data_IF_165853188149
#
_entry.id   IF_165853188149
#
_cell.length_a   1.000
_cell.length_b   1.000
_cell.length_c   1.000
_cell.angle_alpha   90.00
_cell.angle_beta   90.00
_cell.angle_gamma   90.00
#
_symmetry.space_group_name_H-M   'P 1'
#
loop_
_entity.id
_entity.type
_entity.pdbx_description
1 polymer ?
#
# COMPACT_ATOMS: atom_id res chain seq x y z
N UNK A 1 11.94 -12.49 21.44
CA UNK A 1 11.68 -11.75 20.14
C UNK A 1 12.44 -9.88 20.42
N UNK A 2 13.40 -9.92 19.96
CA UNK A 2 13.79 -8.28 19.84
C UNK A 2 12.69 -7.15 19.68
N UNK A 3 12.73 -6.48 20.34
CA UNK A 3 12.14 -5.14 20.06
C UNK A 3 12.62 -4.38 18.85
N UNK A 4 12.20 -4.77 17.89
CA UNK A 4 13.24 -3.75 16.90
C UNK A 4 12.29 -2.39 16.62
N UNK A 5 13.22 -1.27 16.89
CA UNK A 5 13.09 -0.06 16.56
C UNK A 5 12.83 0.29 15.40
N UNK A 6 11.51 0.38 14.64
CA UNK A 6 10.84 1.33 13.36
C UNK A 6 11.58 2.72 13.23
N UNK A 7 11.73 3.10 13.88
CA UNK A 7 12.21 4.95 13.77
C UNK A 7 13.33 5.11 12.92
N UNK A 8 14.21 4.39 12.41
CA UNK A 8 15.10 4.67 11.50
C UNK A 8 14.40 4.50 10.11
N UNK A 9 13.30 3.94 9.67
CA UNK A 9 12.63 3.74 8.69
C UNK A 9 11.55 5.07 8.48
N UNK A 10 11.42 5.79 9.24
CA UNK A 10 10.30 6.99 9.44
C UNK A 10 10.90 8.00 10.17
N UNK A 11 12.32 8.48 10.58
CA UNK A 11 12.49 9.33 11.13
C UNK A 11 12.25 10.62 10.65
N UNK A 12 11.74 11.69 11.62
CA UNK A 12 10.65 12.80 10.98
C UNK A 12 12.35 14.00 10.89
N UNK A 13 12.43 14.29 9.58
CA UNK A 13 12.64 15.61 9.24
C UNK A 13 11.95 16.66 9.59
N UNK A 14 12.68 17.84 9.69
CA UNK A 14 11.30 19.30 9.84
C UNK A 14 10.75 19.41 8.67
N UNK A 15 9.14 19.71 9.11
CA UNK A 15 8.05 19.98 7.78
C UNK A 15 8.39 20.63 6.71
N UNK A 16 8.38 19.50 5.62
CA UNK A 16 7.96 19.76 4.12
C UNK A 16 7.00 18.57 3.80
N UNK A 17 5.46 19.38 3.16
CA UNK A 17 4.68 19.02 2.93
C UNK A 17 4.29 17.56 2.18
N UNK A 18 4.70 16.46 2.32
CA UNK A 18 4.50 15.55 1.87
C UNK A 18 3.37 15.64 1.38
N UNK A 19 2.66 16.04 -0.02
CA UNK A 19 1.69 15.64 -0.54
C UNK A 19 1.35 13.99 -0.93
N UNK A 20 1.27 13.42 0.05
CA UNK A 20 0.90 11.79 0.02
C UNK A 20 -0.50 11.89 -0.71
N UNK A 21 -0.32 11.63 -2.13
CA UNK A 21 -2.21 11.70 -1.74
C UNK A 21 -2.96 10.94 -1.55
N UNK A 22 -4.32 11.11 -0.27
CA UNK A 22 -4.57 10.43 0.57
C UNK A 22 -5.54 9.55 -0.25
N UNK A 23 -6.22 9.75 -1.60
CA UNK A 23 -6.70 8.41 -2.07
C UNK A 23 -6.59 7.15 -2.03
N UNK A 24 -5.13 6.52 -1.99
CA UNK A 24 -4.82 6.07 -2.19
C UNK A 24 -4.70 4.87 -1.17
N UNK A 25 -4.43 5.44 0.30
CA UNK A 25 -4.46 4.77 0.93
C UNK A 25 -5.69 4.21 2.06
N UNK A 26 -6.43 5.11 1.30
CA UNK A 26 -7.98 5.13 1.89
C UNK A 26 -8.74 3.57 1.30
N UNK A 27 -8.45 3.46 0.23
CA UNK A 27 -8.76 2.26 -0.66
C UNK A 27 -8.11 0.91 -0.46
N UNK A 28 -7.42 1.20 -0.15
CA UNK A 28 -6.24 -0.29 0.15
C UNK A 28 -6.66 -0.80 1.71
N UNK A 29 -7.42 -0.01 2.37
CA UNK A 29 -7.61 0.16 4.10
C UNK A 29 -9.07 -0.16 4.28
N UNK A 30 -10.15 0.05 3.49
CA UNK A 30 -11.71 0.56 3.74
C UNK A 30 -11.88 -0.50 2.29
N UNK A 31 -13.37 -0.84 2.59
CA UNK A 31 -14.37 -1.26 2.19
C UNK A 31 -14.13 -2.78 1.98
N UNK A 32 -14.74 -3.92 2.58
CA UNK A 32 -15.51 -5.20 2.36
C UNK A 32 -16.57 -5.34 2.88
N UNK A 33 -17.43 -5.18 2.28
CA UNK A 33 -18.49 -5.77 2.01
C UNK A 33 -19.34 -7.03 1.73
N UNK A 34 -18.89 -7.98 1.73
CA UNK A 34 -19.49 -9.55 1.71
C UNK A 34 -20.62 -9.46 1.36
N UNK A 35 -21.00 -9.39 0.37
CA UNK A 35 -21.98 -10.24 -0.68
C UNK A 35 -22.01 -11.99 -0.80
N UNK A 36 -22.35 -12.59 0.63
CA UNK A 36 -22.52 -13.76 -0.16
C UNK A 36 -23.56 -14.39 -0.95
N UNK A 37 -23.55 -15.01 -2.08
CA UNK A 37 -24.26 -15.92 -2.76
C UNK A 37 -24.31 -17.37 -2.30
N UNK A 38 -25.29 -17.61 -1.51
CA UNK A 38 -25.36 -19.39 -1.37
C UNK A 38 -26.28 -19.93 -2.46
N UNK A 39 -25.91 -20.68 -3.27
CA UNK A 39 -26.48 -21.69 -4.31
C UNK A 39 -26.37 -23.18 -3.60
N UNK A 40 -28.23 -23.10 -3.33
CA UNK A 40 -28.43 -24.86 -2.92
C UNK A 40 -28.43 -25.41 -4.12
N UNK A 41 -28.30 -26.59 -4.20
CA UNK A 41 -28.46 -27.71 -5.58
C UNK A 41 -29.79 -28.46 -5.01
N UNK A 42 -30.21 -28.89 -6.69
CA UNK A 42 -30.96 -29.76 -6.80
C UNK A 42 -32.59 -30.05 -6.29
N UNK A 43 -33.96 -30.03 -6.99
CA UNK A 43 -34.68 -30.29 -7.82
C UNK A 43 -36.52 -30.64 -7.67
N UNK A 44 -37.01 -31.02 -8.56
CA UNK A 44 -37.28 -30.67 -9.94
C UNK A 44 -38.33 -30.10 -10.53
N UNK A 45 -38.65 -29.78 -11.58
CA UNK A 45 -39.91 -28.73 -12.83
C UNK A 45 -41.22 -29.63 -12.02
N UNK A 46 -42.17 -28.02 -11.78
CA UNK A 46 -43.57 -28.16 -12.17
C UNK A 46 -44.26 -27.20 -12.83
N UNK A 47 -45.15 -27.15 -13.61
CA UNK A 47 -45.58 -26.32 -14.18
C UNK A 47 -46.23 -24.69 -14.33
N UNK A 48 -46.28 -24.25 -15.40
CA UNK A 48 -46.31 -22.54 -15.50
C UNK A 48 -47.66 -22.37 -14.86
N UNK A 49 -48.09 -21.08 -14.65
CA UNK A 49 -49.09 -19.74 -14.46
C UNK A 49 -48.49 -18.52 -14.94
N UNK A 50 -49.15 -17.88 -15.60
CA UNK A 50 -49.05 -16.61 -16.39
C UNK A 50 -48.88 -15.60 -15.16
N UNK A 51 -48.08 -14.29 -15.49
CA UNK A 51 -48.10 -12.87 -15.08
C UNK A 51 -49.39 -12.04 -15.42
N UNK A 52 -49.81 -11.29 -14.19
CA UNK A 52 -50.80 -10.20 -14.20
C UNK A 52 -49.94 -8.79 -13.92
N UNK A 53 -51.01 -7.85 -13.80
CA UNK A 53 -50.50 -6.62 -14.70
C UNK A 53 -50.19 -5.62 -13.78
N UNK A 54 -49.60 -4.61 -14.30
CA UNK A 54 -49.02 -3.33 -14.01
C UNK A 54 -50.22 -2.20 -13.82
N UNK A 55 -50.44 -1.56 -12.87
CA UNK A 55 -51.27 -0.01 -12.98
C UNK A 55 -49.92 1.09 -13.25
N UNK A 56 -50.82 2.34 -13.21
CA UNK A 56 -49.67 3.29 -13.76
C UNK A 56 -49.67 4.64 -12.81
N UNK A 57 -48.17 5.32 -12.68
CA UNK A 57 -48.53 6.82 -12.46
C UNK A 57 -48.22 7.01 -11.55
N UNK A 58 -46.96 7.93 -11.66
CA UNK A 58 -46.72 9.50 -11.75
C UNK A 58 -45.65 10.37 -12.34
N UNK A 59 -45.49 10.92 -12.88
CA UNK A 59 -44.45 12.02 -13.28
C UNK A 59 -44.18 13.11 -12.50
N UNK A 60 -42.46 13.76 -12.05
CA UNK A 60 -42.68 14.41 -11.26
C UNK A 60 -41.22 15.20 -12.64
N UNK A 61 -40.67 16.44 -11.99
CA UNK A 61 -40.20 17.29 -13.50
C UNK A 61 -38.95 17.44 -13.45
N UNK A 62 -38.50 17.58 -14.95
CA UNK A 62 -36.68 17.67 -15.17
C UNK A 62 -36.02 18.56 -14.03
N UNK A 63 -35.09 18.21 -13.46
CA UNK A 63 -34.25 19.65 -12.89
C UNK A 63 -33.11 19.55 -13.79
N UNK A 64 -32.76 20.59 -13.68
CA UNK A 64 -32.00 21.36 -14.74
C UNK A 64 -30.90 20.83 -15.01
N UNK A 65 -30.50 20.93 -16.23
CA UNK A 65 -28.88 20.89 -16.86
C UNK A 65 -27.80 21.76 -16.41
N UNK A 66 -27.24 21.78 -15.36
CA UNK A 66 -26.20 23.02 -15.62
C UNK A 66 -25.19 22.23 -16.74
N UNK A 67 -25.03 23.58 -17.61
CA UNK A 67 -24.14 23.34 -18.64
C UNK A 67 -22.42 23.78 -17.80
N UNK A 68 -22.02 22.94 -18.14
CA UNK A 68 -20.31 23.12 -17.88
C UNK A 68 -19.80 23.47 -19.32
N UNK A 69 -19.63 25.15 -19.29
CA UNK A 69 -18.51 25.64 -20.15
C UNK A 69 -17.46 25.06 -20.49
N UNK A 70 -17.49 24.91 -21.78
CA UNK A 70 -16.21 24.36 -22.64
C UNK A 70 -15.11 25.65 -22.33
N UNK A 71 -14.16 25.55 -21.39
CA UNK A 71 -12.66 26.08 -21.85
C UNK A 71 -11.75 25.69 -23.15
N UNK A 72 -11.39 27.00 -23.63
CA UNK A 72 -10.41 26.75 -24.78
C UNK A 72 -9.58 25.98 -24.78
N UNK A 73 -9.79 24.99 -25.73
CA UNK A 73 -8.81 24.44 -26.50
C UNK A 73 -7.86 24.78 -26.94
N UNK A 74 -6.34 24.40 -26.35
CA UNK A 74 -5.04 24.93 -26.66
C UNK A 74 -4.53 23.66 -27.86
N UNK A 75 -4.46 23.95 -29.36
CA UNK A 75 -3.83 23.01 -30.27
C UNK A 75 -2.23 23.24 -29.84
N UNK A 76 -1.93 21.95 -29.19
CA UNK A 76 -0.33 22.16 -29.41
C UNK A 76 -0.22 20.57 -28.43
N UNK A 77 -0.04 19.37 -29.31
CA UNK A 77 0.22 17.91 -28.92
C UNK A 77 -0.65 17.20 -29.56
N UNK A 78 -0.77 17.14 -30.72
CA UNK A 78 -1.03 15.89 -31.61
C UNK A 78 0.33 15.37 -32.12
N UNK A 79 0.62 14.52 -31.67
CA UNK A 79 1.59 13.42 -31.72
C UNK A 79 2.64 12.49 -30.66
N UNK A 80 2.39 11.83 -30.02
CA UNK A 80 2.96 10.37 -29.57
C UNK A 80 1.89 9.66 -29.28
N UNK A 81 0.71 9.05 -29.85
CA UNK A 81 0.12 7.63 -29.63
C UNK A 81 1.26 6.60 -30.66
N UNK A 82 2.25 6.13 -29.15
CA UNK A 82 2.98 5.39 -29.85
C UNK A 82 2.27 4.14 -29.93
N UNK A 83 1.94 3.71 -31.44
CA UNK A 83 1.49 2.55 -31.40
C UNK A 83 2.51 1.48 -30.94
N UNK A 84 1.84 0.66 -30.05
CA UNK A 84 2.74 -0.11 -29.30
C UNK A 84 2.10 -1.52 -30.41
N UNK A 85 3.39 -1.44 -30.87
CA UNK A 85 3.98 -2.76 -31.95
C UNK A 85 4.08 -4.29 -31.13
N UNK A 86 3.11 -4.96 -31.33
CA UNK A 86 3.50 -6.70 -30.30
C UNK A 86 4.61 -6.54 -30.94
N UNK A 87 6.01 -6.64 -30.51
CA UNK A 87 7.28 -6.87 -30.82
C UNK A 87 7.31 -8.78 -30.52
N UNK A 88 7.88 -8.93 -31.50
CA UNK A 88 7.67 -10.76 -31.11
C UNK A 88 9.08 -10.92 -30.38
N UNK A 89 8.91 -12.38 -30.21
CA UNK A 89 9.61 -12.98 -28.51
C UNK A 89 11.42 -12.82 -29.22
N UNK A 90 11.16 -12.95 -30.66
CA UNK A 90 12.08 -13.05 -31.38
C UNK A 90 12.70 -11.57 -32.06
N UNK A 91 12.46 -10.50 -32.13
CA UNK A 91 13.09 -9.33 -32.51
C UNK A 91 13.69 -8.84 -31.67
N UNK A 92 15.35 -7.88 -32.12
CA UNK A 92 16.17 -7.43 -31.38
C UNK A 92 15.66 -5.68 -30.80
N UNK A 93 15.59 -6.45 -29.47
CA UNK A 93 15.40 -4.54 -28.52
C UNK A 93 16.16 -3.64 -29.42
N UNK A 94 15.51 -2.38 -29.14
CA UNK A 94 16.65 -1.18 -28.84
C UNK A 94 17.39 -1.18 -27.86
N UNK A 95 18.40 -0.69 -28.09
CA UNK A 95 19.60 -0.27 -26.78
C UNK A 95 18.84 -0.39 -25.57
N UNK A 96 19.63 -0.94 -24.58
CA UNK A 96 19.03 -1.12 -22.82
C UNK A 96 17.20 -1.22 -22.57
N UNK A 97 16.76 -1.42 -23.86
CA UNK A 97 15.24 -2.12 -23.34
C UNK A 97 15.69 -3.44 -22.36
N UNK A 98 14.90 -3.78 -21.53
CA UNK A 98 14.75 -5.00 -21.24
C UNK A 98 13.08 -5.69 -21.67
N UNK A 99 13.24 -6.86 -22.34
CA UNK A 99 12.19 -8.12 -22.46
C UNK A 99 11.64 -8.69 -21.08
N UNK A 100 10.38 -8.37 -20.30
CA UNK A 100 10.21 -9.01 -19.29
C UNK A 100 8.47 -9.48 -19.49
N UNK A 101 8.56 -10.55 -18.58
CA UNK A 101 6.91 -11.08 -18.79
C UNK A 101 6.08 -10.46 -17.27
N UNK A 102 5.34 -9.92 -17.75
CA UNK A 102 4.07 -9.30 -16.95
C UNK A 102 2.90 -9.80 -16.90
N UNK A 103 2.08 -10.00 -15.83
CA UNK A 103 0.79 -10.97 -15.36
C UNK A 103 -0.45 -9.41 -15.54
N UNK A 104 -0.84 -9.10 -16.81
CA UNK A 104 -1.58 -8.20 -17.41
C UNK A 104 -3.35 -8.34 -17.44
N UNK A 105 -3.71 -7.88 -17.10
CA UNK A 105 -5.68 -7.52 -17.59
C UNK A 105 -5.86 -6.64 -18.43
N UNK A 106 -6.59 -7.30 -19.56
CA UNK A 106 -6.66 -6.43 -20.99
C UNK A 106 -8.12 -5.41 -20.91
N UNK A 107 -9.04 -6.28 -20.24
CA UNK A 107 -10.37 -5.75 -19.49
C UNK A 107 -10.90 -5.97 -17.95
N UNK A 108 -10.50 -5.38 -17.14
CA UNK A 108 -11.44 -5.71 -15.36
C UNK A 108 -12.25 -6.00 -15.74
N UNK A 109 -12.99 -7.10 -14.33
CA UNK A 109 -14.38 -7.35 -13.97
C UNK A 109 -13.82 -8.65 -14.24
N UNK A 110 -12.85 -9.53 -14.69
CA UNK A 110 -13.07 -10.95 -14.11
C UNK A 110 -11.38 -11.25 -13.68
N UNK A 111 -11.32 -11.88 -13.00
CA UNK A 111 -10.02 -12.43 -11.97
C UNK A 111 -9.47 -13.55 -13.32
N UNK A 112 -9.98 -14.02 -13.99
CA UNK A 112 -10.18 -15.10 -14.74
C UNK A 112 -9.21 -14.78 -16.44
N UNK A 113 -9.33 -13.41 -16.24
CA UNK A 113 -8.30 -12.75 -17.32
C UNK A 113 -7.25 -11.98 -17.45
N UNK A 114 -7.13 -11.96 -16.00
CA UNK A 114 -5.02 -12.03 -16.05
C UNK A 114 -4.24 -12.81 -16.36
N UNK A 115 -3.56 -12.29 -17.56
CA UNK A 115 -2.67 -13.42 -18.15
C UNK A 115 -1.22 -13.03 -18.46
N UNK A 116 -0.34 -13.92 -17.90
CA UNK A 116 1.04 -13.55 -18.71
C UNK A 116 0.77 -13.48 -19.93
N UNK A 117 1.65 -12.27 -19.99
CA UNK A 117 2.17 -11.90 -21.18
C UNK A 117 3.75 -11.31 -21.42
N UNK A 118 3.95 -11.33 -22.31
CA UNK A 118 5.60 -10.63 -22.90
C UNK A 118 5.22 -9.26 -23.24
N UNK A 119 6.18 -8.21 -22.50
CA UNK A 119 6.48 -6.90 -22.64
C UNK A 119 7.42 -6.40 -22.66
N UNK A 120 8.29 -5.09 -23.10
CA UNK A 120 9.19 -4.54 -23.22
C UNK A 120 9.25 -3.01 -21.64
N UNK A 121 10.55 -3.30 -21.44
CA UNK A 121 11.05 -1.75 -20.34
C UNK A 121 11.84 -1.13 -20.89
N UNK A 122 11.66 -0.14 -21.37
CA UNK A 122 13.04 0.62 -21.87
C UNK A 122 13.96 1.02 -20.41
N UNK A 123 14.88 1.42 -20.64
CA UNK A 123 16.09 1.67 -19.73
C UNK A 123 15.31 3.07 -18.41
N UNK A 124 15.95 2.54 -17.38
CA UNK A 124 15.78 3.42 -16.75
C UNK A 124 15.71 4.62 -16.47
N UNK A 125 15.01 5.73 -16.04
CA UNK A 125 15.39 6.84 -16.21
C UNK A 125 16.17 7.19 -15.22
N UNK A 126 16.62 8.72 -15.33
CA UNK A 126 17.59 9.63 -14.20
C UNK A 126 16.64 9.27 -12.77
N UNK A 127 17.52 9.02 -11.90
CA UNK A 127 16.26 9.24 -10.41
C UNK A 127 15.99 7.63 -10.15
N UNK A 128 15.57 6.59 -11.21
CA UNK A 128 15.39 5.18 -11.19
C UNK A 128 16.40 4.33 -11.35
N UNK A 129 15.59 2.85 -10.72
CA UNK A 129 16.44 1.95 -11.11
C UNK A 129 15.72 0.87 -11.53
N UNK A 130 16.51 0.00 -12.24
CA UNK A 130 15.75 -1.22 -12.19
C UNK A 130 16.02 -2.74 -11.61
N UNK A 131 14.63 -3.04 -11.30
CA UNK A 131 14.62 -3.99 -10.57
C UNK A 131 14.27 -5.20 -11.18
N UNK A 132 14.99 -6.72 -10.81
CA UNK A 132 14.86 -7.61 -10.83
C UNK A 132 13.66 -8.50 -10.24
N UNK A 133 12.97 -8.47 -9.66
CA UNK A 133 11.88 -8.78 -9.09
C UNK A 133 11.53 -10.24 -8.51
N UNK A 134 11.74 -10.49 -7.66
CA UNK A 134 11.60 -11.85 -7.18
C UNK A 134 10.73 -12.57 -6.38
N UNK A 135 10.29 -11.29 -5.65
CA UNK A 135 8.77 -11.82 -4.78
C UNK A 135 8.14 -10.16 -4.88
N UNK A 136 6.37 -10.58 -4.99
CA UNK A 136 5.60 -9.19 -4.89
C UNK A 136 4.56 -9.71 -4.12
N UNK A 137 3.92 -8.63 -3.23
CA UNK A 137 3.09 -8.94 -2.00
C UNK A 137 1.85 -8.84 -2.78
N UNK A 138 0.83 -9.52 -2.39
CA UNK A 138 -0.32 -9.87 -2.36
C UNK A 138 -1.41 -8.93 -1.54
N UNK A 139 -2.28 -7.85 -2.34
CA UNK A 139 -3.70 -6.80 -1.73
C UNK A 139 -4.64 -7.02 -2.19
N UNK A 140 -5.47 -6.65 -1.58
CA UNK A 140 -6.68 -6.40 -1.34
C UNK A 140 -6.84 -5.62 -2.90
N UNK A 141 -6.20 -4.47 -3.29
CA UNK A 141 -6.46 -3.38 -4.09
C UNK A 141 -6.06 -3.86 -5.43
N UNK A 142 -5.20 -5.17 -5.71
CA UNK A 142 -5.13 -5.96 -6.74
C UNK A 142 -5.98 -6.75 -7.38
N UNK A 143 -6.83 -7.24 -6.50
CA UNK A 143 -8.10 -8.27 -6.79
C UNK A 143 -9.34 -6.78 -7.08
N UNK A 144 -9.49 -5.73 -6.52
CA UNK A 144 -10.09 -4.37 -7.00
C UNK A 144 -9.85 -4.09 -8.36
N UNK A 145 -8.91 -3.84 -8.59
CA UNK A 145 -7.98 -3.25 -9.68
C UNK A 145 -8.34 -4.47 -10.97
N UNK A 146 -8.15 -5.37 -10.63
CA UNK A 146 -8.75 -6.71 -11.59
C UNK A 146 -10.32 -6.72 -12.34
N UNK A 147 -10.89 -6.39 -10.84
CA UNK A 147 -12.28 -6.31 -11.42
C UNK A 147 -12.92 -5.03 -11.85
N UNK A 148 -12.29 -4.13 -11.89
CA UNK A 148 -12.81 -2.52 -12.74
C UNK A 148 -13.21 -2.52 -11.47
N UNK A 149 -13.27 -2.19 -9.76
CA UNK A 149 -13.85 -1.94 -9.10
C UNK A 149 -13.01 -0.52 -8.23
N UNK A 150 -11.46 -0.59 -9.05
CA UNK A 150 -10.72 1.07 -8.62
C UNK A 150 -10.00 1.83 -9.31
N UNK A 151 -10.82 3.08 -9.07
CA UNK A 151 -11.06 4.03 -10.01
C UNK A 151 -9.83 5.10 -9.96
N UNK A 152 -9.12 4.41 -8.99
CA UNK A 152 -7.83 5.28 -8.73
C UNK A 152 -6.49 4.22 -9.97
N UNK A 153 -6.75 2.87 -10.40
CA UNK A 153 -6.38 2.05 -11.92
C UNK A 153 -6.65 3.07 -13.22
N UNK A 154 -5.50 2.91 -14.11
CA UNK A 154 -5.72 3.26 -15.32
C UNK A 154 -6.68 3.28 -16.15
N UNK A 155 -7.62 4.24 -16.57
CA UNK A 155 -8.92 3.84 -17.46
C UNK A 155 -8.67 3.86 -18.85
N UNK A 156 -9.18 2.83 -19.20
CA UNK A 156 -8.43 2.63 -20.79
C UNK A 156 -7.86 1.95 -21.46
N UNK A 157 -6.55 1.68 -20.35
CA UNK A 157 -5.60 0.52 -20.66
C UNK A 157 -5.59 -0.62 -20.43
N UNK A 158 -4.83 -1.76 -20.98
CA UNK A 158 -4.43 -2.92 -19.85
C UNK A 158 -3.28 -2.61 -18.52
N UNK A 159 -4.03 -2.91 -17.49
CA UNK A 159 -3.24 -2.77 -15.91
C UNK A 159 -2.68 -4.00 -15.81
N UNK A 160 -1.08 -3.87 -15.37
CA UNK A 160 -0.40 -4.61 -14.42
C UNK A 160 -0.68 -4.60 -13.05
N UNK A 161 -1.24 -5.17 -12.43
CA UNK A 161 -1.22 -5.41 -10.84
C UNK A 161 -0.41 -5.11 -9.74
N UNK A 162 -0.47 -4.97 -8.77
CA UNK A 162 0.46 -5.38 -7.73
C UNK A 162 1.37 -3.92 -7.29
N UNK A 163 1.25 -4.00 -6.08
CA UNK A 163 1.77 -2.39 -5.31
C UNK A 163 2.88 -2.68 -4.87
N UNK A 164 3.59 -3.57 -4.72
CA UNK A 164 4.62 -3.81 -3.70
C UNK A 164 5.49 -4.95 -4.43
N UNK A 165 6.65 -4.65 -4.53
CA UNK A 165 7.85 -5.82 -4.57
C UNK A 165 9.07 -5.94 -3.82
N UNK A 166 9.86 -7.06 -3.93
CA UNK A 166 11.26 -7.16 -3.20
C UNK A 166 11.97 -8.08 -4.55
N UNK A 167 13.32 -7.68 -4.86
CA UNK A 167 13.92 -7.57 -6.11
C UNK A 167 15.30 -7.39 -5.62
N UNK A 168 16.47 -7.29 -6.62
CA UNK A 168 17.69 -6.96 -6.87
C UNK A 168 17.98 -5.94 -8.03
N UNK A 169 18.48 -4.69 -7.73
CA UNK A 169 19.04 -4.02 -8.69
C UNK A 169 19.86 -4.39 -10.10
N UNK A 170 19.57 -3.82 -10.91
CA UNK A 170 20.06 -4.79 -11.95
C UNK A 170 21.02 -3.52 -12.68
N UNK A 171 19.70 -2.80 -12.68
CA UNK A 171 20.50 -1.13 -13.80
C UNK A 171 20.39 -0.17 -12.52
N UNK A 172 20.97 1.03 -13.25
CA UNK A 172 20.38 2.50 -12.04
C UNK A 172 20.74 3.61 -13.50
N UNK A 173 19.98 4.18 -13.33
CA UNK A 173 19.44 5.31 -14.62
C UNK A 173 20.61 5.96 -14.10
N UNK A 174 21.05 6.96 -15.41
CA UNK A 174 22.23 7.96 -15.62
C UNK A 174 21.66 9.16 -14.36
N UNK A 175 22.20 9.04 -13.15
CA UNK A 175 22.52 10.09 -11.85
C UNK A 175 22.98 9.90 -10.49
N UNK A 176 22.61 8.35 -10.38
CA UNK A 176 23.29 7.78 -9.29
C UNK A 176 24.88 7.69 -9.04
N UNK A 177 25.65 8.01 -10.41
CA UNK A 177 26.70 7.26 -10.33
C UNK A 177 27.60 8.99 -9.66
N UNK A 178 27.71 8.91 -8.35
CA UNK A 178 28.46 10.10 -7.34
C UNK A 178 29.90 9.36 -7.82
N UNK A 179 30.50 10.09 -8.61
CA UNK A 179 32.11 9.59 -9.06
C UNK A 179 32.30 9.77 -7.00
N UNK A 180 33.31 9.01 -6.76
CA UNK A 180 33.67 8.97 -6.21
C UNK A 180 34.91 9.78 -5.67
N UNK A 181 34.70 10.63 -5.16
CA UNK A 181 36.04 11.37 -5.11
C UNK A 181 37.21 10.74 -4.48
N UNK A 182 38.30 10.44 -4.63
CA UNK A 182 39.54 10.14 -3.65
C UNK A 182 39.61 11.00 -3.07
N UNK A 183 39.21 10.49 -2.04
CA UNK A 183 39.85 11.94 -0.63
C UNK A 183 41.69 11.17 -0.31
N UNK A 184 42.43 12.21 -1.44
CA UNK A 184 43.98 11.87 -0.43
C UNK A 184 43.89 12.28 1.26
N UNK A 185 44.32 10.81 1.74
CA UNK A 185 44.67 11.54 2.97
C UNK A 185 46.20 11.06 3.53
N UNK A 186 46.66 12.41 3.33
CA UNK A 186 48.23 12.39 4.01
C UNK A 186 48.56 12.61 5.40
N UNK A 187 49.41 11.64 6.24
CA UNK A 187 49.66 11.60 7.76
C UNK A 187 50.79 13.34 7.64
N UNK A 188 50.13 13.85 8.52
CA UNK A 188 51.26 15.24 8.97
C UNK A 188 52.10 14.25 9.59
N UNK A 189 53.46 15.21 9.19
CA UNK A 189 55.19 14.64 9.53
C UNK A 189 55.58 14.74 11.34
N UNK A 190 54.61 14.38 11.95
CA UNK A 190 55.01 14.39 13.36
C UNK A 190 54.17 13.08 14.11
N UNK A 191 53.19 12.57 12.72
CA UNK A 191 52.61 11.44 13.29
C UNK A 191 51.07 11.63 13.82
N UNK A 192 50.68 13.18 14.43
CA UNK A 192 49.33 12.97 15.19
C UNK A 192 48.24 13.23 14.63
N UNK A 193 48.01 14.12 13.26
CA UNK A 193 47.36 14.33 12.31
C UNK A 193 47.03 14.23 11.06
N UNK A 194 45.67 13.75 10.85
CA UNK A 194 45.47 13.64 9.00
C UNK A 194 44.79 14.94 8.41
N UNK A 195 45.39 15.48 7.69
CA UNK A 195 44.99 16.56 6.14
C UNK A 195 44.24 16.11 5.55
N UNK A 196 43.03 16.14 5.51
CA UNK A 196 42.16 16.33 4.18
C UNK A 196 42.43 17.54 3.69
N UNK A 197 42.78 17.55 2.39
CA UNK A 197 43.43 18.63 1.43
C UNK A 197 41.71 18.27 0.51
N UNK A 198 40.89 18.91 0.47
CA UNK A 198 39.41 19.21 -0.66
C UNK A 198 40.11 20.56 -1.47
N UNK A 199 40.04 19.98 -3.31
CA UNK A 199 40.26 20.75 -4.03
C UNK A 199 39.26 21.66 -4.41
N UNK A 200 39.31 22.79 -4.28
CA UNK A 200 38.50 24.02 -4.81
C UNK A 200 37.68 23.49 -5.81
N UNK A 201 36.48 22.86 -6.20
CA UNK A 201 35.52 23.15 -7.32
C UNK A 201 34.18 23.51 -6.37
N UNK A 202 33.60 24.65 -7.58
CA UNK A 202 32.45 25.23 -6.93
C UNK A 202 30.94 24.08 -6.27
N UNK A 203 31.21 24.29 -4.67
CA UNK A 203 30.37 23.50 -4.45
C UNK A 203 28.72 24.15 -4.75
N UNK A 204 27.86 24.02 -5.29
CA UNK A 204 26.28 24.14 -5.37
C UNK A 204 25.75 23.54 -4.23
N UNK A 205 26.35 24.49 -3.22
CA UNK A 205 25.38 24.24 -1.71
C UNK A 205 23.43 24.67 -1.53
N UNK A 206 23.40 23.25 -2.70
CA UNK A 206 21.31 23.17 -2.29
C UNK A 206 22.18 21.79 -1.37
N UNK A 207 22.12 21.95 0.38
CA UNK A 207 22.13 21.01 1.14
C UNK A 207 21.22 20.13 1.41
N UNK A 208 20.54 19.71 0.51
CA UNK A 208 19.16 18.71 0.88
C UNK A 208 19.81 17.90 2.29
N UNK A 209 18.25 18.35 3.26
CA UNK A 209 18.16 18.28 4.73
C UNK A 209 17.77 16.81 5.12
N UNK A 210 17.34 15.69 4.19
CA UNK A 210 16.43 14.71 3.94
C UNK A 210 17.06 13.56 4.75
N UNK A 211 18.34 13.34 5.06
CA UNK A 211 18.78 12.20 5.48
C UNK A 211 18.76 11.04 5.61
N UNK A 212 17.85 10.43 4.24
CA UNK A 212 17.92 9.50 3.95
C UNK A 212 18.37 8.39 2.90
N UNK A 213 19.03 7.38 3.07
CA UNK A 213 20.10 6.30 2.67
C UNK A 213 19.74 6.10 1.42
N UNK A 214 19.08 6.70 0.38
CA UNK A 214 18.83 5.95 -1.27
C UNK A 214 19.44 6.21 -2.16
N UNK A 215 20.99 7.20 -1.95
CA UNK A 215 21.48 7.50 -3.03
C UNK A 215 22.59 6.50 -3.61
N UNK A 216 22.62 5.91 -3.21
CA UNK A 216 23.82 4.58 -3.29
C UNK A 216 23.62 3.17 -3.63
N UNK A 217 22.20 3.70 -4.12
CA UNK A 217 22.16 1.92 -5.13
C UNK A 217 22.62 1.33 -6.31
N UNK A 218 23.21 0.33 -5.99
CA UNK A 218 23.92 -0.49 -7.00
C UNK A 218 23.43 -1.45 -7.82
N UNK A 219 23.76 -2.21 -8.74
CA UNK A 219 23.58 -3.29 -8.98
C UNK A 219 24.00 -4.40 -7.88
N UNK A 220 23.08 -5.95 -7.96
CA UNK A 220 23.44 -6.93 -6.85
C UNK A 220 23.05 -5.92 -5.25
N UNK A 221 22.63 -5.14 -5.74
CA UNK A 221 21.64 -4.66 -4.31
C UNK A 221 20.14 -5.28 -3.66
N UNK A 222 19.76 -5.78 -2.97
CA UNK A 222 18.94 -6.24 -2.65
C UNK A 222 17.29 -5.32 -1.87
N UNK A 223 16.55 -5.43 -2.52
CA UNK A 223 15.68 -4.34 -2.26
C UNK A 223 14.13 -4.85 -2.30
N UNK A 224 13.42 -3.95 -1.33
CA UNK A 224 12.00 -3.83 -1.50
C UNK A 224 11.31 -2.23 -1.93
N UNK A 225 10.37 -2.14 -2.44
CA UNK A 225 9.45 -1.10 -3.32
C UNK A 225 8.22 -1.10 -3.31
N UNK A 226 7.54 0.29 -3.23
CA UNK A 226 6.21 0.43 -3.39
C UNK A 226 6.26 1.11 -5.23
N UNK A 227 5.26 0.49 -5.73
CA UNK A 227 5.09 1.01 -6.99
C UNK A 227 3.11 1.52 -6.58
N UNK A 228 2.88 2.40 -7.82
CA UNK A 228 1.20 2.22 -7.41
C UNK A 228 0.61 1.37 -8.48
N UNK A 229 1.19 0.54 -9.33
CA UNK A 229 0.95 -0.61 -10.02
C UNK A 229 2.16 -0.76 -10.83
N UNK A 230 2.20 -2.38 -11.53
CA UNK A 230 3.20 -3.09 -12.40
C UNK A 230 4.02 -4.01 -11.59
N UNK A 231 3.81 -4.50 -10.40
CA UNK A 231 4.77 -5.12 -9.76
C UNK A 231 4.41 -6.63 -9.84
N UNK A 232 3.37 -7.13 -10.50
CA UNK A 232 3.40 -7.97 -11.24
C UNK A 232 3.79 -8.69 -12.88
N UNK A 233 4.99 -7.95 -12.05
CA UNK A 233 5.97 -8.67 -13.54
C UNK A 233 7.36 -8.87 -13.51
N UNK A 234 8.43 -9.36 -14.36
CA UNK A 234 9.76 -9.87 -14.08
C UNK A 234 10.63 -9.10 -13.43
N UNK A 235 10.50 -7.55 -14.36
CA UNK A 235 11.04 -6.26 -14.16
C UNK A 235 10.29 -5.22 -13.75
N UNK A 236 11.06 -3.99 -13.03
CA UNK A 236 10.50 -2.81 -12.88
C UNK A 236 11.63 -1.51 -12.83
N UNK A 237 11.13 -0.65 -13.62
CA UNK A 237 11.69 0.68 -13.38
C UNK A 237 10.60 1.67 -12.41
N UNK A 238 11.69 1.90 -11.35
CA UNK A 238 11.03 2.77 -9.89
C UNK A 238 12.22 3.58 -9.88
N UNK A 239 11.52 4.91 -9.09
CA UNK A 239 12.04 5.94 -8.60
C UNK A 239 12.50 5.57 -7.24
N UNK A 240 13.81 5.88 -7.11
CA UNK A 240 14.72 5.84 -5.98
C UNK A 240 14.10 6.22 -4.78
N UNK A 241 13.31 7.37 -4.75
CA UNK A 241 12.85 7.44 -3.35
C UNK A 241 11.57 6.26 -2.68
N UNK A 242 10.88 5.15 -3.81
CA UNK A 242 10.27 4.50 -3.21
C UNK A 242 10.55 3.24 -3.12
N UNK A 243 11.84 2.78 -2.39
CA UNK A 243 12.66 1.86 -2.25
C UNK A 243 13.14 1.66 -1.59
N UNK A 244 13.39 0.51 -0.52
CA UNK A 244 14.80 0.52 0.06
C UNK A 244 15.07 -0.94 0.29
N UNK A 245 17.04 -0.91 1.01
CA UNK A 245 17.48 -2.13 0.82
C UNK A 245 16.21 -2.91 1.95
N UNK A 246 16.43 -4.39 1.37
CA UNK A 246 15.89 -5.39 2.45
C UNK A 246 17.38 -5.69 3.40
N UNK A 247 17.08 -5.65 4.94
CA UNK A 247 18.04 -6.24 5.56
C UNK A 247 18.25 -7.64 5.39
N UNK A 248 19.70 -8.04 5.51
CA UNK A 248 20.13 -9.05 5.33
C UNK A 248 19.70 -10.17 5.33
N UNK A 249 19.30 -10.41 6.89
CA UNK A 249 18.05 -11.82 7.22
C UNK A 249 17.22 -11.55 6.60
N UNK A 250 16.18 -11.17 5.89
CA UNK A 250 15.03 -10.92 5.69
C UNK A 250 15.38 -11.90 3.95
N UNK A 251 13.86 -12.47 3.65
CA UNK A 251 13.74 -13.05 2.25
C UNK A 251 13.15 -12.25 1.87
N UNK A 252 13.18 -12.25 0.51
CA UNK A 252 12.43 -11.47 -0.85
C UNK A 252 10.64 -11.35 -0.04
N UNK A 253 10.73 -12.43 -0.08
CA UNK A 253 8.66 -12.89 -0.04
C UNK A 253 8.46 -11.94 1.70
N UNK A 254 9.43 -11.61 2.58
CA UNK A 254 9.42 -10.86 3.62
C UNK A 254 9.62 -9.57 2.94
N UNK A 255 10.06 -9.17 2.59
CA UNK A 255 10.60 -7.59 1.80
C UNK A 255 9.19 -7.02 1.15
N UNK A 256 8.70 -8.13 0.06
CA UNK A 256 7.77 -7.76 -0.54
C UNK A 256 5.70 -8.01 0.27
N UNK A 257 6.42 -8.28 1.46
CA UNK A 257 4.92 -8.58 2.89
C UNK A 257 5.23 -7.21 3.58
N UNK A 258 5.89 -6.70 3.27
CA UNK A 258 6.13 -5.38 4.62
C UNK A 258 5.87 -3.90 3.96
N UNK A 259 6.36 -3.90 2.72
CA UNK A 259 6.14 -2.38 2.40
C UNK A 259 5.01 -1.92 2.69
N UNK A 260 3.83 -2.46 1.94
CA UNK A 260 2.50 -1.76 1.41
C UNK A 260 1.71 -1.69 3.31
N UNK A 261 1.78 -2.74 3.87
CA UNK A 261 1.09 -3.31 5.06
C UNK A 261 1.89 -2.33 6.34
N UNK A 262 2.96 -2.08 6.29
CA UNK A 262 3.48 -1.72 7.36
C UNK A 262 3.37 -0.06 7.32
N UNK A 263 3.56 0.50 5.82
CA UNK A 263 3.63 1.98 5.36
C UNK A 263 1.74 2.01 5.68
N UNK A 264 0.57 1.41 5.31
CA UNK A 264 -0.74 1.55 5.86
C UNK A 264 -0.60 1.73 7.05
N UNK A 265 -0.42 0.61 7.96
CA UNK A 265 -0.59 0.54 9.44
C UNK A 265 0.26 1.96 10.29
N UNK A 266 1.44 2.35 9.63
CA UNK A 266 2.19 3.53 10.01
C UNK A 266 1.25 4.97 9.68
N UNK A 267 1.36 5.07 8.72
CA UNK A 267 0.21 6.19 7.72
C UNK A 267 -1.15 6.32 8.90
N UNK A 268 -1.72 4.90 9.00
CA UNK A 268 -2.88 5.63 9.80
C UNK A 268 -2.72 5.59 10.84
N UNK A 269 -2.03 4.81 11.83
CA UNK A 269 -2.16 5.15 13.81
C UNK A 269 -0.94 6.38 13.65
N UNK A 270 -0.09 6.59 12.96
CA UNK A 270 1.04 8.22 12.98
C UNK A 270 0.78 9.27 12.51
N UNK A 271 0.06 9.16 11.38
CA UNK A 271 -0.30 10.19 10.98
C UNK A 271 -1.71 11.11 10.80
N UNK A 272 -2.40 9.92 10.43
CA UNK A 272 -4.03 10.14 11.09
C UNK A 272 -4.34 10.32 12.07
N UNK A 273 -3.69 8.89 13.35
CA UNK A 273 -4.49 8.59 14.26
C UNK A 273 -3.32 9.45 15.72
N UNK A 274 -2.21 9.74 15.59
CA UNK A 274 -1.33 10.36 16.28
C UNK A 274 -1.58 9.39 17.46
N UNK A 275 -1.22 8.14 17.30
CA UNK A 275 -0.81 6.39 18.35
C UNK A 275 -0.09 7.37 18.88
N UNK A 276 1.15 8.32 19.07
CA UNK A 276 1.72 8.69 20.46
C UNK A 276 1.00 9.18 21.41
N UNK A 277 0.17 10.30 21.40
CA UNK A 277 -1.03 10.70 22.45
C UNK A 277 -2.13 9.78 22.33
N UNK A 278 -2.24 8.64 22.10
CA UNK A 278 -4.02 7.42 21.99
C UNK A 278 -3.29 6.92 23.45
N UNK A 279 -4.22 6.38 24.12
CA UNK A 279 -4.63 5.39 25.31
C UNK A 279 -4.59 3.77 24.79
N UNK A 280 -5.48 4.12 23.78
CA UNK A 280 -6.17 2.98 22.97
C UNK A 280 -7.34 3.04 21.54
N UNK A 281 -6.76 1.85 21.43
CA UNK A 281 -6.51 1.31 19.65
C UNK A 281 -7.97 0.86 19.51
N UNK A 282 -8.67 0.64 18.53
CA UNK A 282 -9.99 -0.62 17.82
C UNK A 282 -9.42 -0.92 16.65
N UNK A 283 -8.61 -1.99 16.62
CA UNK A 283 -8.32 -2.61 15.44
C UNK A 283 -8.77 -3.51 14.56
N UNK A 284 -9.27 -3.26 13.58
CA UNK A 284 -10.27 -4.03 12.70
C UNK A 284 -9.26 -5.24 11.88
N UNK A 285 -9.55 -6.75 11.54
CA UNK A 285 -8.95 -7.36 10.91
C UNK A 285 -7.22 -7.60 11.46
N UNK A 286 -7.52 -7.68 12.58
CA UNK A 286 -6.45 -7.49 13.69
C UNK A 286 -5.10 -8.89 13.28
N UNK A 287 -5.69 -9.70 12.83
CA UNK A 287 -4.85 -10.74 12.50
C UNK A 287 -4.07 -10.88 10.74
N UNK A 288 -4.73 -9.68 10.43
CA UNK A 288 -4.52 -9.76 8.85
C UNK A 288 -3.25 -8.63 8.62
N UNK A 289 -2.57 -8.72 7.54
CA UNK A 289 -1.20 -7.84 7.08
C UNK A 289 -1.03 -6.61 7.82
N UNK A 290 -2.34 -5.38 7.66
CA UNK A 290 -2.21 -3.90 8.29
C UNK A 290 -2.49 -4.14 9.78
N UNK A 291 -3.49 -5.13 10.13
CA UNK A 291 -3.98 -5.25 11.24
C UNK A 291 -2.64 -5.84 12.44
N UNK A 292 -2.22 -6.69 12.03
CA UNK A 292 -0.79 -6.93 12.71
C UNK A 292 0.01 -5.87 12.68
N UNK A 293 0.39 -5.58 11.99
CA UNK A 293 1.27 -3.84 12.04
C UNK A 293 0.75 -2.76 13.12
N UNK A 294 -0.49 -2.71 12.89
CA UNK A 294 -1.03 -1.86 13.79
C UNK A 294 -0.91 -2.21 15.78
N UNK A 295 -1.66 -3.75 15.59
CA UNK A 295 -1.44 -3.96 16.68
C UNK A 295 0.49 -3.72 17.62
N UNK A 296 1.59 -3.85 16.60
CA UNK A 296 2.88 -3.87 16.73
C UNK A 296 3.02 -2.40 16.96
N UNK A 297 2.44 -0.96 16.31
CA UNK A 297 3.01 0.08 16.21
C UNK A 297 1.92 0.14 17.95
N UNK A 298 1.09 -0.55 18.23
CA UNK A 298 0.55 -0.32 19.87
C UNK A 298 1.13 -0.38 20.94
N UNK A 299 2.46 -1.92 20.40
CA UNK A 299 3.15 -2.46 21.54
C UNK A 299 4.26 -1.21 21.76
N UNK A 300 4.69 -0.81 20.92
CA UNK A 300 5.85 0.58 20.38
C UNK A 300 5.72 1.61 21.20
N UNK A 301 4.44 1.69 21.03
CA UNK A 301 3.88 3.42 21.53
C UNK A 301 3.26 3.16 22.80
N UNK A 302 2.88 1.97 23.26
CA UNK A 302 2.78 1.82 24.70
C UNK A 302 0.73 1.82 24.55
N UNK A 303 0.07 2.17 23.12
CA UNK A 303 -1.45 2.27 23.24
C UNK A 303 -2.06 0.62 23.64
N UNK A 304 -3.25 0.68 24.36
CA UNK A 304 -3.84 -0.46 24.14
C UNK A 304 -5.15 -1.17 23.60
N UNK A 305 -4.43 -2.22 22.51
CA UNK A 305 -5.11 -2.31 21.62
C UNK A 305 -6.58 -3.49 21.93
N UNK A 306 -7.58 -2.95 21.18
CA UNK A 306 -8.69 -4.42 21.05
C UNK A 306 -8.72 -4.90 19.51
N UNK A 307 -8.97 -6.21 19.45
CA UNK A 307 -8.55 -6.42 18.13
C UNK A 307 -9.51 -7.22 17.79
N UNK A 308 -10.21 -6.87 16.67
CA UNK A 308 -11.08 -7.49 15.81
C UNK A 308 -11.12 -8.60 14.58
N UNK A 309 -11.34 -10.18 15.25
CA UNK A 309 -10.65 -11.50 14.22
C UNK A 309 -12.11 -11.91 13.76
N UNK A 310 -12.22 -12.53 12.49
CA UNK A 310 -13.01 -13.53 11.96
C UNK A 310 -13.12 -14.92 12.96
N UNK A 311 -12.54 -15.43 13.36
CA UNK A 311 -12.16 -16.43 13.99
C UNK A 311 -11.36 -16.78 15.23
N UNK A 312 -11.94 -17.61 15.89
CA UNK A 312 -11.51 -18.19 17.36
C UNK A 312 -9.86 -18.66 17.05
N UNK A 313 -9.76 -19.37 15.54
CA UNK A 313 -8.27 -19.44 15.56
C UNK A 313 -7.37 -18.44 15.68
N UNK A 314 -8.06 -17.24 14.76
CA UNK A 314 -7.21 -15.51 15.03
C UNK A 314 -7.25 -15.31 15.81
N UNK A 315 -8.57 -15.61 16.87
CA UNK A 315 -8.08 -15.02 18.02
C UNK A 315 -6.29 -15.92 18.69
N UNK A 316 -6.72 -17.11 19.19
CA UNK A 316 -5.57 -17.74 19.80
C UNK A 316 -3.95 -17.22 19.45
N UNK A 317 -4.15 -17.31 17.94
CA UNK A 317 -3.20 -16.46 17.49
C UNK A 317 -2.37 -15.44 17.77
N UNK A 318 -3.37 -14.21 18.03
CA UNK A 318 -2.76 -12.99 18.53
C UNK A 318 -3.05 -13.18 19.82
N UNK A 319 -3.58 -14.00 20.90
CA UNK A 319 -3.02 -14.40 22.29
C UNK A 319 -1.29 -15.16 22.08
N UNK A 320 -1.39 -15.68 21.16
CA UNK A 320 0.28 -16.97 21.63
C UNK A 320 1.19 -15.76 20.77
N UNK A 321 0.94 -15.12 19.63
CA UNK A 321 2.18 -14.39 19.19
C UNK A 321 2.49 -12.89 19.55
N UNK A 322 1.27 -11.80 20.00
CA UNK A 322 1.13 -10.84 20.46
C UNK A 322 0.87 -10.46 21.86
N UNK A 323 0.60 -11.51 22.67
CA UNK A 323 0.20 -11.70 23.82
C UNK A 323 -0.97 -11.06 24.23
N UNK A 324 -1.70 -10.91 23.74
CA UNK A 324 -3.35 -9.50 24.11
C UNK A 324 -4.43 -10.72 24.65
N UNK A 325 -4.86 -9.92 26.06
CA UNK A 325 -5.64 -11.02 26.45
C UNK A 325 -7.03 -11.53 25.99
N UNK A 326 -7.60 -12.42 26.05
CA UNK A 326 -8.54 -13.04 26.06
C UNK A 326 -10.09 -11.49 25.74
N UNK A 327 -9.95 -10.76 26.79
CA UNK A 327 -10.93 -9.70 27.24
C UNK A 327 -10.15 -8.36 25.91
N UNK A 328 -9.41 -8.29 25.46
CA UNK A 328 -8.89 -7.33 24.37
C UNK A 328 -9.20 -7.93 22.71
N UNK A 329 -9.75 -9.46 22.74
CA UNK A 329 -10.06 -9.45 21.71
C UNK A 329 -11.60 -10.37 21.11
N UNK A 330 -12.11 -9.55 20.22
CA UNK A 330 -13.37 -9.85 19.77
C UNK A 330 -13.65 -10.96 18.30
N UNK A 331 -14.07 -12.27 18.72
CA UNK A 331 -14.26 -12.67 17.08
C UNK A 331 -15.64 -12.06 17.03
N UNK A 332 -15.41 -11.50 15.45
CA UNK A 332 -17.02 -11.02 14.60
C UNK A 332 -18.15 -11.58 15.33
N UNK A 333 -18.82 -10.86 16.20
CA UNK A 333 -20.36 -11.92 16.03
C UNK A 333 -21.34 -11.73 15.28
N UNK A 334 -22.30 -12.30 14.68
CA UNK A 334 -23.11 -11.92 13.50
C UNK A 334 -24.14 -10.37 13.82
N UNK A 335 -24.43 -10.76 15.13
CA UNK A 335 -25.59 -9.79 15.44
C UNK A 335 -24.67 -8.47 16.08
N UNK A 336 -25.32 -7.34 15.55
CA UNK A 336 -24.72 -6.13 15.80
C UNK A 336 -24.35 -5.47 16.96
N UNK A 337 -26.15 -5.92 17.93
CA UNK A 337 -26.16 -5.23 19.17
C UNK A 337 -25.27 -6.05 20.33
N UNK A 338 -25.00 -7.55 19.96
CA UNK A 338 -23.99 -8.56 20.38
C UNK A 338 -22.34 -7.75 20.34
N UNK A 339 -21.71 -7.11 19.08
CA UNK A 339 -21.07 -6.57 18.71
C UNK A 339 -20.65 -5.34 19.92
N UNK A 340 -21.82 -4.45 19.62
CA UNK A 340 -21.67 -3.23 20.71
C UNK A 340 -21.27 -3.49 22.45
N UNK A 341 -22.16 -4.63 22.79
CA UNK A 341 -21.87 -5.16 24.09
C UNK A 341 -20.75 -5.32 24.32
N UNK A 342 -19.82 -6.24 23.21
CA UNK A 342 -18.37 -6.92 23.14
C UNK A 342 -17.57 -5.28 23.09
N UNK A 343 -17.90 -5.02 22.37
CA UNK A 343 -16.66 -3.50 22.71
C UNK A 343 -16.66 -2.89 24.06
N UNK A 344 -17.96 -2.38 24.94
CA UNK A 344 -17.78 -2.15 26.22
C UNK A 344 -17.59 -2.68 27.13
N UNK A 345 -17.46 -4.22 26.62
CA UNK A 345 -16.90 -5.15 27.79
C UNK A 345 -15.12 -4.74 27.73
N UNK A 346 -14.84 -4.92 26.40
CA UNK A 346 -13.45 -4.58 26.48
C UNK A 346 -12.90 -2.85 26.19
N UNK A 347 -13.42 -2.13 26.60
CA UNK A 347 -13.32 -1.08 26.95
C UNK A 347 -13.17 -0.86 28.50
N UNK A 348 -14.15 -1.54 29.07
CA UNK A 348 -14.06 -1.78 30.49
C UNK A 348 -13.08 -2.67 30.99
N UNK A 349 -13.02 -3.32 29.94
CA UNK A 349 -11.26 -4.69 30.58
C UNK A 349 -10.10 -3.66 30.77
N UNK A 350 -9.65 -2.47 29.40
CA UNK A 350 -8.69 -1.70 29.33
C UNK A 350 -8.85 -0.53 29.80
N UNK A 351 -9.64 -0.26 31.02
CA UNK A 351 -10.08 0.82 32.10
C UNK A 351 -10.19 1.74 31.11
N UNK A 352 -10.48 2.07 29.59
CA UNK A 352 -10.67 3.16 28.97
C UNK A 352 -12.54 3.59 28.80
N UNK A 353 -12.73 4.68 28.54
CA UNK A 353 -14.21 5.38 28.34
C UNK A 353 -14.36 5.16 26.76
N UNK A 354 -13.53 5.16 26.12
CA UNK A 354 -13.67 5.26 24.60
C UNK A 354 -12.25 5.11 23.60
N UNK A 355 -12.44 4.72 22.85
CA UNK A 355 -11.41 4.41 21.74
C UNK A 355 -10.64 6.18 21.33
N UNK A 356 -8.95 6.12 21.82
CA UNK A 356 -8.82 6.91 20.47
C UNK A 356 -8.55 7.05 19.71
N UNK A 357 -8.26 6.12 18.78
CA UNK A 357 -8.10 5.13 17.28
C UNK A 357 -9.25 4.55 17.00
N UNK A 358 -9.68 4.41 15.76
CA UNK A 358 -10.55 3.42 15.45
C UNK A 358 -9.85 2.75 14.08
N UNK A 359 -9.19 1.77 13.87
CA UNK A 359 -8.05 1.33 12.43
C UNK A 359 -9.55 0.12 11.55
N UNK A 360 -10.46 0.99 11.02
CA UNK A 360 -11.75 -0.09 10.42
C UNK A 360 -11.57 -0.08 9.00
N UNK A 361 -10.95 -1.47 8.89
CA UNK A 361 -10.59 -2.09 7.58
C UNK A 361 -12.13 -2.66 6.72
N UNK A 362 -13.18 -2.99 7.63
CA UNK A 362 -14.36 -3.60 6.87
C UNK A 362 -15.63 -2.44 6.88
N UNK A 363 -16.00 -1.33 7.82
CA UNK A 363 -17.00 -0.27 7.92
C UNK A 363 -18.65 -1.10 7.63
N UNK A 364 -19.32 -0.71 7.35
CA UNK A 364 -20.61 -0.99 7.14
C UNK A 364 -21.34 -1.38 8.46
N UNK A 365 -22.02 -2.06 8.56
CA UNK A 365 -22.74 -2.70 9.93
C UNK A 365 -21.71 -2.64 11.35
N UNK A 366 -20.86 -2.57 10.73
CA UNK A 366 -19.80 -1.90 12.27
C UNK A 366 -19.12 -0.74 12.80
N UNK A 367 -19.26 -0.23 11.22
CA UNK A 367 -18.67 1.22 11.63
C UNK A 367 -19.29 1.96 12.59
N UNK A 368 -21.12 2.23 12.81
CA UNK A 368 -21.52 2.81 14.17
C UNK A 368 -20.82 2.45 15.34
N UNK A 369 -20.77 1.38 15.61
CA UNK A 369 -20.59 0.92 16.78
C UNK A 369 -19.29 1.25 17.18
N UNK A 370 -18.04 1.19 16.08
CA UNK A 370 -16.71 1.89 16.76
C UNK A 370 -16.59 3.58 16.79
N UNK A 371 -17.60 3.92 15.95
CA UNK A 371 -17.73 5.43 15.95
C UNK A 371 -18.32 6.51 17.39
N UNK A 372 -19.77 5.32 17.74
CA UNK A 372 -19.98 5.93 19.36
C UNK A 372 -18.91 5.35 20.22
N UNK A 373 -18.18 4.39 20.28
CA UNK A 373 -17.24 4.42 21.35
C UNK A 373 -16.35 4.92 21.16
N UNK A 374 -16.00 6.24 19.89
CA UNK A 374 -14.96 7.06 20.24
C UNK A 374 -15.14 8.00 21.33
N UNK A 375 -13.83 8.04 22.20
CA UNK A 375 -13.35 8.82 22.71
C UNK A 375 -13.20 10.30 22.69
N UNK A 376 -13.58 11.37 23.44
CA UNK A 376 -13.66 13.15 22.58
C UNK A 376 -11.83 12.94 22.36
N UNK A 377 -11.73 13.70 21.42
CA UNK A 377 -11.34 14.19 19.89
C UNK A 377 -10.66 12.68 19.50
N UNK A 378 -11.04 11.51 19.58
CA UNK A 378 -11.17 10.53 18.71
C UNK A 378 -11.34 10.23 17.57
N UNK A 379 -10.45 9.49 17.24
CA UNK A 379 -10.56 9.37 15.10
C UNK A 379 -10.71 7.93 14.61
N UNK A 380 -11.43 7.91 13.78
CA UNK A 380 -11.85 6.52 12.81
C UNK A 380 -11.55 6.79 11.39
#
# INVERSE_FOLDING_TARGET
QKNWDLQPLFSPSPMTRFSVFPCLFLAAGCIGACVGFSLPPGLPLAAGTQPSPLLPGRSSPPLASVSRRKSPTSRAGQGLASAVRMMSATDKLPAGYTRRAVWRTEEPGDLKRLRLQTDTLPPPAAGEVRVAIQAVGLNFADVFTALGMYDAAPQGEPVIPGLEFAGVVEEVGERLRTKQKKVDVERSADGRKYVVKQQQGQQDKQGDEDGLPTRDLRPGDRVMGFTRFGAYSTHVNVGTPFIRRIPDEWSYAQGAGFVVQALTAWYGAMQLGAAPRARSMLVHSAAGGVGLFSLQICQMFGVVPVAIVGSEDKARFLQDTMGLKASQIIVRPYREKEFRRRLEESLRAIGCEGFDIVMDSVAGKYFQAGYDNLAPGGRH
#
